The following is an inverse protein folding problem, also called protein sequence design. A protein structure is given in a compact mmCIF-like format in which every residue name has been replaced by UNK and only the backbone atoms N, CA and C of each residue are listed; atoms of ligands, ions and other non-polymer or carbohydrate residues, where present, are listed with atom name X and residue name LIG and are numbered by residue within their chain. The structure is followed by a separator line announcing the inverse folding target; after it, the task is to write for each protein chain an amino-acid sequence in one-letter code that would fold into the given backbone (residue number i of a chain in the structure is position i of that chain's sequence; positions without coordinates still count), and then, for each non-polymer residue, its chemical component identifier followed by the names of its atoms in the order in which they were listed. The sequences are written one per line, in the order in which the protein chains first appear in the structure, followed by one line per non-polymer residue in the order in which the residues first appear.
data_IF_670577133080
#
_entry.id   IF_670577133080
#
_cell.length_a   1.000
_cell.length_b   1.000
_cell.length_c   1.000
_cell.angle_alpha   90.00
_cell.angle_beta   90.00
_cell.angle_gamma   90.00
#
_symmetry.space_group_name_H-M   'P 1'
#
loop_
_entity.id
_entity.type
_entity.pdbx_description
1 polymer ?
#
# COMPACT_ATOMS: atom_id res chain seq x y z
N UNK A 1 9.65 49.91 -18.12
CA UNK A 1 8.17 49.58 -17.89
C UNK A 1 8.16 47.60 -18.34
N UNK A 2 8.55 47.05 -19.59
CA UNK A 2 8.18 46.03 -19.84
C UNK A 2 9.06 44.90 -19.04
N UNK A 3 9.93 44.91 -18.71
CA UNK A 3 10.79 44.53 -17.60
C UNK A 3 9.66 44.05 -16.47
N UNK A 4 8.85 44.73 -16.04
CA UNK A 4 7.88 44.47 -15.06
C UNK A 4 6.47 43.48 -15.11
N UNK A 5 6.57 43.64 -16.22
CA UNK A 5 5.72 43.17 -17.12
C UNK A 5 5.33 41.45 -17.53
N UNK A 6 7.28 41.88 -17.79
CA UNK A 6 7.54 40.02 -17.76
C UNK A 6 7.52 39.55 -16.79
N UNK A 7 8.21 40.46 -15.42
CA UNK A 7 8.40 39.59 -13.82
C UNK A 7 6.93 39.29 -13.30
N UNK A 8 6.15 39.92 -13.78
CA UNK A 8 4.66 39.51 -13.76
C UNK A 8 3.88 38.13 -14.31
N UNK A 9 3.68 38.63 -15.20
CA UNK A 9 3.60 37.38 -16.02
C UNK A 9 4.59 35.99 -15.83
N UNK A 10 5.55 36.13 -15.64
CA UNK A 10 6.35 35.09 -15.00
C UNK A 10 5.84 34.17 -13.92
N UNK A 11 5.59 35.38 -12.86
CA UNK A 11 5.26 34.76 -11.80
C UNK A 11 3.66 34.44 -11.51
N UNK A 12 2.80 34.83 -12.50
CA UNK A 12 1.10 34.45 -12.83
C UNK A 12 1.48 33.23 -13.16
N UNK A 13 2.61 32.80 -14.26
CA UNK A 13 2.62 31.19 -14.89
C UNK A 13 3.06 30.35 -14.05
N UNK A 14 4.17 31.17 -12.69
CA UNK A 14 4.71 29.89 -11.92
C UNK A 14 3.19 29.82 -10.52
N UNK A 15 2.24 30.86 -10.50
CA UNK A 15 1.17 30.53 -9.71
C UNK A 15 0.23 29.00 -10.26
N UNK A 16 0.63 29.93 -11.57
CA UNK A 16 -0.47 28.47 -12.40
C UNK A 16 -0.18 27.60 -12.57
N UNK A 17 1.32 27.32 -12.89
CA UNK A 17 1.96 25.81 -12.74
C UNK A 17 1.87 25.02 -11.41
N UNK A 18 2.00 26.12 -10.22
CA UNK A 18 1.48 25.36 -9.05
C UNK A 18 -0.26 24.91 -9.20
N UNK A 19 -0.93 25.79 -9.08
CA UNK A 19 -2.40 25.29 -9.19
C UNK A 19 -2.76 23.97 -10.08
N UNK A 20 -2.25 24.31 -11.39
CA UNK A 20 -2.51 23.13 -12.08
C UNK A 20 -2.08 21.37 -11.77
N UNK A 21 -0.65 21.21 -10.95
CA UNK A 21 -0.08 20.44 -10.03
C UNK A 21 -1.20 20.01 -9.08
N UNK A 22 -1.82 20.83 -8.51
CA UNK A 22 -2.54 20.81 -7.04
C UNK A 22 -3.77 19.85 -8.01
N UNK A 23 -4.36 20.20 -9.31
CA UNK A 23 -5.81 19.89 -9.98
C UNK A 23 -5.33 18.26 -10.39
N UNK A 24 -4.23 18.52 -10.90
CA UNK A 24 -3.89 16.73 -11.51
C UNK A 24 -4.00 15.44 -10.66
N UNK A 25 -3.77 15.86 -9.13
CA UNK A 25 -3.01 14.84 -8.43
C UNK A 25 -4.76 14.06 -8.13
N UNK A 26 -4.56 13.32 -8.92
CA UNK A 26 -5.86 12.08 -8.78
C UNK A 26 -5.58 11.68 -7.11
N UNK A 27 -6.83 11.68 -6.65
CA UNK A 27 -7.25 11.57 -4.86
C UNK A 27 -5.97 10.92 -4.08
N UNK A 28 -5.19 11.78 -3.71
CA UNK A 28 -3.94 10.86 -3.07
C UNK A 28 -4.56 9.51 -2.33
N UNK A 29 -3.72 8.50 -2.03
CA UNK A 29 -4.67 7.22 -1.28
C UNK A 29 -3.66 6.50 -0.91
N UNK A 30 -4.11 5.84 -0.16
CA UNK A 30 -3.06 4.70 0.33
C UNK A 30 -4.29 3.36 -0.09
N UNK A 31 -3.68 2.67 -0.88
CA UNK A 31 -4.30 1.38 -1.64
C UNK A 31 -3.71 0.34 -0.64
N UNK A 32 -3.79 -0.87 -0.50
CA UNK A 32 -3.93 -2.37 -0.16
C UNK A 32 -4.35 -3.08 -1.47
N UNK A 33 -3.08 -3.29 -2.59
CA UNK A 33 -3.49 -4.52 -3.48
C UNK A 33 -3.17 -5.80 -3.41
N UNK A 34 -3.91 -6.57 -3.78
CA UNK A 34 -4.18 -8.08 -4.18
C UNK A 34 -3.78 -8.47 -5.24
N UNK A 35 -1.99 -8.31 -5.76
CA UNK A 35 -1.60 -8.68 -6.83
C UNK A 35 -1.29 -9.96 -7.14
N UNK A 36 -2.35 -10.60 -6.47
CA UNK A 36 -2.78 -12.70 -6.99
C UNK A 36 -1.15 -13.09 -6.68
N UNK A 37 -1.10 -14.43 -7.01
CA UNK A 37 0.05 -15.02 -6.76
C UNK A 37 1.18 -15.32 -7.66
N UNK A 38 0.75 -14.95 -9.22
CA UNK A 38 1.69 -14.89 -9.96
C UNK A 38 1.07 -13.46 -10.84
N UNK A 39 2.47 -13.14 -11.93
CA UNK A 39 1.59 -11.58 -11.65
C UNK A 39 0.50 -11.83 -13.41
N UNK A 40 0.03 -12.46 -13.66
CA UNK A 40 -0.87 -12.93 -15.29
C UNK A 40 -2.12 -13.09 -13.66
N UNK A 41 -2.22 -13.50 -12.73
CA UNK A 41 -3.64 -13.11 -12.23
C UNK A 41 -3.78 -11.81 -11.31
N UNK A 42 -3.02 -10.86 -11.66
CA UNK A 42 -3.07 -9.60 -11.34
C UNK A 42 -4.54 -9.06 -11.75
N UNK A 43 -5.08 -8.18 -10.81
CA UNK A 43 -6.60 -7.90 -11.64
C UNK A 43 -5.94 -6.81 -12.33
N UNK A 44 -7.39 -6.26 -13.31
CA UNK A 44 -6.98 -5.07 -14.44
C UNK A 44 -7.01 -3.69 -13.25
N UNK A 45 -7.76 -4.04 -12.16
CA UNK A 45 -8.13 -2.66 -11.03
C UNK A 45 -6.63 -2.43 -10.49
N UNK A 46 -6.36 -3.59 -9.89
CA UNK A 46 -4.76 -3.60 -9.51
C UNK A 46 -3.86 -2.99 -10.35
N UNK A 47 -3.48 -3.10 -11.25
CA UNK A 47 -2.93 -3.24 -12.54
C UNK A 47 -2.53 -1.42 -12.34
N UNK A 48 -4.54 -0.84 -13.01
CA UNK A 48 -4.37 0.01 -12.95
C UNK A 48 -4.06 1.16 -11.88
N UNK A 49 -4.38 0.54 -10.26
CA UNK A 49 -3.87 1.65 -9.17
C UNK A 49 -2.23 1.34 -8.67
N UNK A 50 -1.31 0.24 -9.99
CA UNK A 50 0.17 0.34 -9.57
C UNK A 50 0.51 1.20 -10.29
N UNK A 51 -0.43 1.37 -11.60
CA UNK A 51 0.36 2.39 -12.66
C UNK A 51 0.15 3.52 -12.17
N UNK A 52 -0.99 4.05 -11.09
CA UNK A 52 -0.86 5.37 -10.72
C UNK A 52 -0.38 5.74 -9.23
N UNK A 53 0.37 4.71 -8.93
CA UNK A 53 1.14 5.17 -7.88
C UNK A 53 2.11 5.17 -8.24
N UNK A 54 3.03 6.24 -7.09
CA UNK A 54 4.21 6.94 -7.10
C UNK A 54 5.10 6.08 -6.12
N UNK A 55 4.78 5.49 -5.37
CA UNK A 55 5.25 4.57 -4.18
C UNK A 55 4.54 3.57 -3.77
N UNK A 56 5.66 2.23 -4.71
CA UNK A 56 5.31 0.88 -3.70
C UNK A 56 5.48 0.51 -2.63
N UNK A 57 4.50 -0.36 -1.94
CA UNK A 57 5.57 -1.12 -0.57
C UNK A 57 5.28 -2.46 -1.23
N UNK A 58 6.74 -3.11 -0.59
CA UNK A 58 6.11 -4.37 -0.94
C UNK A 58 7.37 -5.20 0.31
N UNK A 59 7.19 -6.37 0.30
CA UNK A 59 7.04 -7.33 1.22
C UNK A 59 8.73 -7.68 1.41
N UNK A 60 8.76 -8.69 -0.04
CA UNK A 60 9.97 -9.06 -0.32
C UNK A 60 10.54 -8.78 -1.67
N UNK A 61 11.96 -9.25 -1.61
CA UNK A 61 12.16 -8.35 -3.23
C UNK A 61 12.41 -10.29 -4.66
N UNK A 62 11.76 -10.65 -3.94
CA UNK A 62 11.20 -11.68 -5.09
C UNK A 62 10.21 -11.11 -5.79
N UNK A 63 9.51 -10.50 -4.92
CA UNK A 63 7.71 -9.94 -5.63
C UNK A 63 8.26 -8.87 -6.42
N UNK A 64 9.54 -7.83 -6.01
CA UNK A 64 10.10 -6.35 -6.76
C UNK A 64 10.35 -7.27 -8.25
N UNK A 65 11.06 -8.18 -8.37
CA UNK A 65 11.54 -9.38 -9.58
C UNK A 65 10.35 -9.55 -10.44
N UNK A 66 9.55 -10.33 -10.00
CA UNK A 66 8.17 -10.93 -9.90
C UNK A 66 7.23 -10.35 -11.02
N UNK A 67 6.99 -8.90 -10.03
CA UNK A 67 6.15 -8.02 -10.59
C UNK A 67 6.56 -6.57 -11.42
N UNK A 68 8.08 -6.69 -11.91
CA UNK A 68 8.72 -5.46 -11.98
C UNK A 68 8.17 -4.65 -13.43
N UNK A 69 7.60 -5.58 -14.58
CA UNK A 69 6.67 -5.28 -15.56
C UNK A 69 5.94 -3.96 -15.39
N UNK A 70 4.92 -4.20 -14.01
CA UNK A 70 4.40 -3.45 -13.89
C UNK A 70 4.52 -2.06 -12.51
N UNK A 71 5.55 -2.71 -11.94
CA UNK A 71 6.07 -1.72 -10.81
C UNK A 71 6.80 -0.59 -11.39
N UNK A 72 7.54 -1.08 -12.39
CA UNK A 72 8.70 -0.26 -13.84
C UNK A 72 9.73 0.72 -12.59
N UNK A 73 10.21 1.83 -12.74
CA UNK A 73 10.97 2.50 -11.90
C UNK A 73 10.28 3.08 -11.08
N UNK A 74 9.29 2.94 -9.95
CA UNK A 74 8.59 3.31 -9.07
C UNK A 74 9.55 3.65 -7.84
N UNK A 75 8.98 4.50 -6.86
CA UNK A 75 9.80 4.31 -5.47
C UNK A 75 9.63 3.37 -4.45
N UNK A 76 10.59 2.35 -4.47
CA UNK A 76 9.74 1.00 -3.98
C UNK A 76 10.56 1.26 -2.15
N UNK A 77 9.63 0.56 -1.18
CA UNK A 77 9.60 0.93 0.14
C UNK A 77 9.40 -1.06 0.70
N UNK A 78 10.32 -1.44 1.15
CA UNK A 78 10.72 -2.77 1.65
C UNK A 78 10.18 -2.63 2.93
N UNK A 79 8.67 -3.42 3.03
CA UNK A 79 8.35 -3.16 4.79
C UNK A 79 8.16 -4.77 4.88
N UNK A 80 8.51 -5.01 5.38
CA UNK A 80 9.05 -6.75 6.46
C UNK A 80 7.48 -6.96 7.26
N UNK A 81 7.13 -8.40 6.09
CA UNK A 81 6.11 -8.83 6.85
C UNK A 81 6.26 -8.81 8.63
N UNK A 82 7.20 -9.32 9.22
CA UNK A 82 7.18 -8.75 10.51
C UNK A 82 6.80 -8.10 11.32
N UNK A 83 6.11 -6.85 11.13
CA UNK A 83 5.72 -5.76 11.63
C UNK A 83 4.25 -6.38 12.01
N UNK A 84 3.68 -7.32 11.52
CA UNK A 84 2.45 -7.55 11.81
C UNK A 84 2.51 -8.24 12.96
N UNK A 85 3.66 -9.09 13.49
CA UNK A 85 3.74 -9.56 14.55
C UNK A 85 3.48 -8.95 15.81
N UNK A 86 2.89 -9.74 16.57
CA UNK A 86 2.79 -9.43 18.30
C UNK A 86 1.65 -7.78 17.91
N UNK A 87 0.94 -8.14 16.98
CA UNK A 87 -0.16 -6.82 17.10
C UNK A 87 -1.22 -7.17 17.70
N UNK A 88 -2.00 -6.41 18.43
CA UNK A 88 -3.12 -6.67 19.45
C UNK A 88 -2.70 -7.07 20.63
N UNK A 89 -1.19 -7.26 21.18
CA UNK A 89 -1.16 -7.75 22.04
C UNK A 89 -0.60 -6.27 22.87
N UNK A 90 -1.17 -6.50 24.16
CA UNK A 90 -0.97 -5.15 25.39
C UNK A 90 0.43 -5.57 26.23
N UNK A 91 1.59 -4.75 25.91
CA UNK A 91 2.82 -5.02 26.47
C UNK A 91 2.67 -4.86 27.89
N UNK A 92 1.82 -4.11 28.36
CA UNK A 92 1.22 -4.22 29.71
C UNK A 92 1.42 -5.56 30.82
N UNK A 93 0.58 -6.52 29.65
CA UNK A 93 0.03 -7.75 30.30
C UNK A 93 1.29 -8.81 29.93
N UNK A 94 2.10 -8.44 29.75
CA UNK A 94 3.07 -9.52 29.10
C UNK A 94 4.10 -9.77 30.40
N UNK A 95 4.49 -10.43 30.74
CA UNK A 95 5.10 -11.14 32.24
C UNK A 95 6.62 -11.55 31.41
N UNK A 96 6.87 -12.11 30.28
CA UNK A 96 8.17 -12.12 29.51
C UNK A 96 8.37 -11.01 29.36
N UNK A 97 9.53 -10.23 29.44
CA UNK A 97 10.72 -9.11 29.33
C UNK A 97 11.26 -8.90 27.99
N UNK A 98 11.71 -10.01 27.72
CA UNK A 98 12.17 -10.67 26.16
C UNK A 98 10.83 -10.02 25.40
N UNK A 99 9.95 -10.86 25.22
CA UNK A 99 8.84 -10.67 24.89
C UNK A 99 8.05 -9.43 24.59
N UNK A 100 7.89 -8.43 25.86
CA UNK A 100 7.86 -7.59 25.95
C UNK A 100 8.43 -6.21 25.26
N UNK A 101 9.90 -6.28 25.37
CA UNK A 101 10.67 -5.86 24.52
C UNK A 101 10.43 -6.01 23.16
N UNK A 102 10.13 -7.17 22.22
CA UNK A 102 9.99 -7.31 21.07
C UNK A 102 8.61 -6.94 20.68
N UNK A 103 7.44 -6.52 21.55
CA UNK A 103 6.50 -6.34 21.32
C UNK A 103 6.46 -4.64 21.30
N UNK A 104 7.22 -3.59 21.70
CA UNK A 104 7.52 -2.70 22.03
C UNK A 104 8.22 -2.26 20.63
N UNK A 105 9.36 -3.00 20.17
CA UNK A 105 10.04 -3.11 18.89
C UNK A 105 9.29 -2.77 18.09
N UNK A 106 8.10 -3.60 17.30
CA UNK A 106 7.65 -4.47 15.96
C UNK A 106 6.46 -3.06 16.45
N UNK A 107 5.82 -2.47 17.72
CA UNK A 107 5.11 -1.22 17.63
C UNK A 107 5.65 -0.25 16.98
N UNK A 108 6.94 0.35 17.37
CA UNK A 108 7.63 1.18 17.11
C UNK A 108 7.73 1.15 15.38
N UNK A 109 8.17 0.48 15.26
CA UNK A 109 7.96 0.01 13.73
C UNK A 109 7.15 0.23 12.39
N UNK A 110 5.46 -0.20 13.27
CA UNK A 110 4.37 0.11 13.04
C UNK A 110 4.32 1.16 12.65
N UNK A 111 4.56 2.09 13.65
CA UNK A 111 4.30 3.62 14.08
C UNK A 111 4.91 4.38 13.09
N UNK A 112 6.32 3.70 12.70
CA UNK A 112 7.09 5.02 11.98
C UNK A 112 6.59 4.25 10.16
N UNK A 113 5.87 3.16 9.86
CA UNK A 113 5.60 3.08 8.92
C UNK A 113 4.13 3.60 8.74
N UNK A 114 3.13 3.96 9.60
CA UNK A 114 2.19 4.38 9.29
C UNK A 114 2.31 6.21 9.03
N UNK A 115 3.40 6.56 10.05
CA UNK A 115 3.53 7.87 10.02
C UNK A 115 3.90 8.18 8.37
N UNK A 116 5.09 7.67 8.05
CA UNK A 116 5.29 7.04 6.23
C UNK A 116 4.32 7.84 5.31
N UNK A 117 3.56 6.40 5.81
CA UNK A 117 2.47 6.38 4.54
C UNK A 117 1.56 7.62 4.62
N UNK A 118 0.71 8.44 5.76
CA UNK A 118 0.47 9.28 6.57
C UNK A 118 1.30 10.39 5.10
N UNK A 119 2.37 10.56 5.58
CA UNK A 119 2.95 12.17 5.47
C UNK A 119 3.37 12.27 4.19
N UNK A 120 3.40 10.63 2.98
CA UNK A 120 3.27 10.82 1.75
C UNK A 120 1.81 10.82 1.04
N UNK A 121 0.90 10.36 1.46
CA UNK A 121 -0.63 11.19 1.19
C UNK A 121 -0.93 12.17 1.49
N UNK A 122 -0.99 12.75 2.35
CA UNK A 122 -0.76 14.50 2.70
C UNK A 122 0.11 14.81 2.10
N UNK A 123 1.41 14.43 1.15
CA UNK A 123 1.70 15.05 0.38
C UNK A 123 1.18 15.38 -1.20
N UNK A 124 0.55 14.21 -1.16
CA UNK A 124 -0.17 14.24 -2.71
C UNK A 124 0.06 12.57 -3.35
N UNK A 125 0.83 12.28 -2.54
CA UNK A 125 1.76 10.58 -3.25
C UNK A 125 0.09 9.44 -2.91
N UNK A 126 0.53 9.03 -4.06
CA UNK A 126 -0.06 7.39 -4.45
C UNK A 126 0.40 6.61 -3.37
N UNK A 127 0.04 5.71 -2.88
CA UNK A 127 0.63 4.90 -1.60
C UNK A 127 -0.06 3.00 -1.92
N UNK A 128 0.80 2.41 -2.83
CA UNK A 128 0.10 1.04 -2.99
C UNK A 128 0.89 -0.26 -2.09
N UNK A 129 0.73 -0.68 -1.11
CA UNK A 129 1.33 -1.78 -0.73
C UNK A 129 0.73 -2.64 -1.14
N UNK A 130 1.67 -3.48 -1.81
CA UNK A 130 0.93 -4.70 -2.97
C UNK A 130 1.19 -5.80 -1.92
N UNK A 131 -0.03 -7.55 -1.53
CA UNK A 131 0.22 -8.08 -1.11
C UNK A 131 -0.02 -9.46 -1.65
N UNK A 132 0.45 -10.26 -2.07
CA UNK A 132 0.53 -12.08 -2.05
C UNK A 132 -1.11 -12.23 -2.55
N UNK A 133 -1.75 -12.67 -3.38
CA UNK A 133 -2.81 -12.91 -3.17
C UNK A 133 -4.05 -12.26 -2.77
N UNK A 134 -4.96 -12.21 -1.58
CA UNK A 134 -5.91 -11.29 -1.43
C UNK A 134 -5.57 -10.84 -0.18
N UNK A 135 -5.68 -9.25 0.10
CA UNK A 135 -5.42 -8.76 1.25
C UNK A 135 -6.22 -9.18 2.54
N UNK A 136 -7.66 -9.08 2.12
CA UNK A 136 -8.29 -9.67 3.26
C UNK A 136 -8.38 -11.15 3.85
N UNK A 137 -6.99 -12.04 3.16
CA UNK A 137 -7.17 -13.28 3.38
C UNK A 137 -6.09 -13.77 3.99
N UNK A 138 -5.84 -13.28 4.99
CA UNK A 138 -4.87 -13.49 5.67
C UNK A 138 -3.53 -12.45 5.44
N UNK A 139 -3.53 -11.19 4.71
CA UNK A 139 -3.08 -10.22 4.62
C UNK A 139 -2.71 -9.51 5.79
N UNK A 140 -1.85 -8.35 5.39
CA UNK A 140 -1.81 -7.44 6.56
C UNK A 140 -2.46 -6.71 6.55
N UNK A 141 -3.60 -6.27 7.64
CA UNK A 141 -4.21 -5.28 7.29
C UNK A 141 -4.50 -4.06 8.43
N UNK A 142 -2.88 -3.84 9.31
CA UNK A 142 -3.41 -3.46 10.64
C UNK A 142 -3.12 -1.54 10.24
N UNK A 143 -2.90 -1.31 9.03
CA UNK A 143 -3.07 -0.03 8.19
C UNK A 143 -4.01 0.16 8.58
N UNK A 144 -5.16 -0.58 8.20
CA UNK A 144 -6.92 -0.03 8.02
C UNK A 144 -7.18 0.58 9.70
N UNK A 145 -6.48 0.06 10.73
CA UNK A 145 -6.97 0.55 12.55
C UNK A 145 -5.78 1.47 13.17
N UNK A 146 -4.69 1.35 12.16
CA UNK A 146 -3.45 2.33 12.96
C UNK A 146 -3.63 3.80 12.14
N UNK A 147 -3.75 3.69 10.65
CA UNK A 147 -4.03 5.08 9.74
C UNK A 147 -5.00 6.05 10.63
N UNK A 148 -4.67 7.40 10.61
CA UNK A 148 -5.52 8.56 11.00
C UNK A 148 -6.64 8.28 9.93
N UNK A 149 -8.09 8.66 10.45
CA UNK A 149 -9.22 8.26 9.90
C UNK A 149 -9.07 9.64 8.85
N UNK A 150 -8.43 10.58 8.62
CA UNK A 150 -8.41 11.44 7.85
C UNK A 150 -8.09 11.02 6.65
N UNK A 151 -7.11 9.97 6.60
CA UNK A 151 -5.90 8.88 5.95
C UNK A 151 -7.13 8.35 4.98
N UNK A 152 -7.69 8.47 3.50
CA UNK A 152 -8.19 7.86 2.62
C UNK A 152 -7.22 6.56 2.07
N UNK A 153 -8.48 5.74 2.61
CA UNK A 153 -7.82 4.18 2.27
C UNK A 153 -8.34 3.32 1.54
N UNK A 154 -8.29 2.30 0.48
CA UNK A 154 -9.24 1.55 0.31
C UNK A 154 -8.20 -0.04 0.04
N UNK A 155 -8.87 -1.20 -0.26
CA UNK A 155 -8.47 -2.19 -0.40
C UNK A 155 -8.81 -2.67 -1.95
N UNK A 156 -8.29 -3.14 -2.82
CA UNK A 156 -8.13 -3.67 -3.96
C UNK A 156 -7.95 -5.35 -3.85
N UNK A 157 -9.04 -6.03 -4.12
CA UNK A 157 -9.32 -7.25 -3.75
C UNK A 157 -8.33 -8.27 -5.14
N UNK A 158 -7.65 -9.08 -4.87
CA UNK A 158 -6.49 -10.09 -5.55
C UNK A 158 -7.52 -11.50 -5.59
N UNK A 159 -6.53 -12.69 -6.10
CA UNK A 159 -6.95 -14.16 -6.44
C UNK A 159 -6.15 -14.71 -5.24
N UNK A 160 -6.64 -15.08 -4.06
CA UNK A 160 -5.76 -15.32 -3.22
C UNK A 160 -5.29 -17.26 -3.46
N UNK A 161 -4.47 -17.54 -2.73
CA UNK A 161 -3.55 -18.82 -2.77
C UNK A 161 -4.46 -20.15 -2.69
N UNK A 162 -5.33 -20.24 -1.78
CA UNK A 162 -6.56 -21.19 -2.07
C UNK A 162 -6.96 -21.78 -3.62
N UNK A 163 -7.28 -20.56 -4.43
CA UNK A 163 -7.33 -20.58 -6.07
C UNK A 163 -6.43 -21.44 -6.66
N UNK A 164 -5.11 -20.76 -6.23
CA UNK A 164 -4.00 -21.30 -7.09
C UNK A 164 -3.74 -23.25 -7.24
N UNK A 165 -3.69 -23.54 -6.03
CA UNK A 165 -3.35 -24.87 -5.62
C UNK A 165 -4.37 -25.71 -6.29
N UNK A 166 -5.90 -25.40 -6.29
CA UNK A 166 -6.99 -26.59 -6.76
C UNK A 166 -7.41 -25.85 -8.37
N UNK A 167 -6.71 -24.93 -8.68
CA UNK A 167 -7.80 -24.56 -10.03
C UNK A 167 -6.24 -25.01 -10.82
N UNK A 168 -4.90 -25.32 -10.32
CA UNK A 168 -3.70 -26.51 -11.29
C UNK A 168 -4.53 -28.14 -10.89
N UNK A 169 -4.92 -27.93 -9.61
CA UNK A 169 -5.29 -29.90 -9.75
C UNK A 169 -6.75 -30.34 -10.17
N UNK A 170 -7.41 -29.47 -11.14
CA UNK A 170 -8.92 -29.77 -10.53
C UNK A 170 -9.87 -30.32 -10.06
N UNK A 171 -9.53 -29.34 -9.05
CA UNK A 171 -10.66 -29.22 -7.90
C UNK A 171 -11.51 -28.03 -7.36
N UNK A 172 -12.75 -28.55 -7.38
CA UNK A 172 -13.59 -27.44 -7.28
C UNK A 172 -13.69 -26.68 -5.93
N UNK A 173 -13.64 -25.73 -5.55
CA UNK A 173 -13.99 -25.17 -4.20
C UNK A 173 -15.18 -24.89 -4.07
N UNK A 174 -16.14 -25.69 -3.96
CA UNK A 174 -17.81 -25.18 -3.62
C UNK A 174 -18.12 -26.15 -2.32
N UNK A 175 -18.47 -24.48 -1.87
CA UNK A 175 -19.13 -24.72 -0.32
C UNK A 175 -20.81 -25.03 -0.97
N UNK A 176 -20.95 -26.00 -0.84
CA UNK A 176 -22.71 -26.56 -0.92
C UNK A 176 -23.31 -25.96 0.15
N UNK A 177 -24.25 -25.22 0.05
CA UNK A 177 -25.20 -24.08 0.61
C UNK A 177 -25.84 -24.85 2.08
N UNK A 178 -25.42 -24.78 3.39
CA UNK A 178 -25.94 -25.54 4.33
C UNK A 178 -27.69 -25.33 4.97
N UNK A 179 -28.34 -25.31 3.85
CA UNK A 179 -29.88 -25.01 4.18
C UNK A 179 -30.30 -26.21 2.81
#
# INVERSE_FOLDING_TARGET
MKTKIYLIGFRLFLVLAFAVQTVFAGSAKFYIVGMGTVPDLLTIRGAKIIEQSQIIMLEDEEDKEAWKEFIGNKEIWMVSNSARRYYGLDPDKITDENLKKKVKEVDKTRREIIEKITNAVRAGKIVSALQSGDPMMFGLTYYLEMLPEDIPTEIVPGIGVAGRDKLSQKWSLRIEPLW
#
